data_IF_980566029883
#
_entry.id   IF_980566029883
#
_cell.length_a   1.000
_cell.length_b   1.000
_cell.length_c   1.000
_cell.angle_alpha   90.00
_cell.angle_beta   90.00
_cell.angle_gamma   90.00
#
_symmetry.space_group_name_H-M   'P 1'
#
loop_
_entity.id
_entity.type
_entity.pdbx_description
1 polymer ?
#
# COMPACT_ATOMS: atom_id res chain seq x y z
N UNK A 1 35.30 -16.75 -42.00
CA UNK A 1 36.10 -16.28 -40.79
C UNK A 1 35.84 -15.09 -40.60
N UNK A 2 34.90 -14.59 -39.36
CA UNK A 2 34.51 -13.47 -39.01
C UNK A 2 35.93 -12.25 -38.11
N UNK A 3 36.56 -11.24 -39.09
CA UNK A 3 37.92 -10.31 -38.41
C UNK A 3 37.43 -10.19 -37.60
N UNK A 4 38.91 -9.97 -36.78
CA UNK A 4 39.16 -9.53 -35.49
C UNK A 4 38.45 -7.95 -35.27
N UNK A 5 38.83 -7.30 -36.15
CA UNK A 5 37.05 -6.23 -36.17
C UNK A 5 36.10 -6.28 -35.75
N UNK A 6 35.37 -7.25 -36.66
CA UNK A 6 34.00 -7.38 -36.50
C UNK A 6 33.56 -8.00 -35.23
N UNK A 7 34.73 -8.65 -34.41
CA UNK A 7 34.14 -9.21 -32.95
C UNK A 7 34.38 -8.25 -31.95
N UNK A 8 35.15 -7.03 -32.07
CA UNK A 8 35.14 -6.01 -31.62
C UNK A 8 34.60 -5.04 -31.65
N UNK A 9 33.73 -4.82 -32.62
CA UNK A 9 32.48 -4.24 -32.90
C UNK A 9 31.14 -4.72 -32.33
N UNK A 10 31.17 -5.96 -32.53
CA UNK A 10 29.99 -6.63 -32.07
C UNK A 10 30.01 -6.60 -30.12
N UNK A 11 30.74 -6.31 -29.40
CA UNK A 11 31.21 -7.16 -28.61
C UNK A 11 30.75 -5.00 -27.77
N UNK A 12 31.59 -4.22 -28.95
CA UNK A 12 30.95 -2.37 -28.44
C UNK A 12 29.28 -2.58 -28.08
N UNK A 13 28.79 -3.07 -29.22
CA UNK A 13 27.58 -3.19 -29.12
C UNK A 13 26.66 -3.59 -28.39
N UNK A 14 27.33 -4.73 -27.61
CA UNK A 14 26.55 -5.38 -26.47
C UNK A 14 26.86 -4.63 -24.94
N UNK A 15 27.95 -4.00 -25.35
CA UNK A 15 28.42 -3.36 -23.74
C UNK A 15 27.43 -2.12 -23.93
N UNK A 16 27.26 -1.40 -25.42
CA UNK A 16 26.39 -0.57 -25.18
C UNK A 16 25.00 -0.39 -24.99
N UNK A 17 24.60 -1.08 -25.91
CA UNK A 17 22.97 -1.84 -24.87
C UNK A 17 22.85 -2.09 -23.45
N UNK A 18 23.62 -2.39 -22.44
CA UNK A 18 23.68 -2.72 -21.35
C UNK A 18 23.34 -1.02 -20.55
N UNK A 19 23.96 -0.11 -21.10
CA UNK A 19 23.81 1.19 -20.53
C UNK A 19 22.67 1.74 -20.46
N UNK A 20 21.53 0.93 -21.34
CA UNK A 20 19.97 1.59 -21.79
C UNK A 20 18.93 1.36 -20.60
N UNK A 21 19.36 0.49 -19.49
CA UNK A 21 18.48 0.23 -18.65
C UNK A 21 18.47 0.49 -17.72
N UNK A 22 17.89 1.40 -17.04
CA UNK A 22 17.25 1.94 -15.86
C UNK A 22 16.98 3.18 -15.47
N UNK A 23 16.78 4.42 -16.11
CA UNK A 23 15.49 5.15 -15.06
C UNK A 23 14.54 4.58 -15.47
N UNK A 24 14.91 3.33 -14.51
CA UNK A 24 13.04 3.41 -13.99
C UNK A 24 13.66 4.62 -12.43
N UNK A 25 12.50 5.37 -12.96
CA UNK A 25 12.75 6.32 -11.89
C UNK A 25 11.17 5.95 -10.44
N UNK A 26 11.77 5.69 -9.67
CA UNK A 26 11.44 4.97 -8.63
C UNK A 26 10.36 6.05 -8.23
N UNK A 27 8.85 6.34 -8.53
CA UNK A 27 8.09 6.66 -8.32
C UNK A 27 7.96 7.02 -6.73
N UNK A 28 8.33 8.33 -6.17
CA UNK A 28 8.32 8.38 -4.92
C UNK A 28 6.70 8.45 -4.15
N UNK A 29 7.35 7.45 -2.99
CA UNK A 29 6.19 7.06 -2.03
C UNK A 29 6.18 8.17 -0.82
N UNK A 30 5.05 8.92 -0.51
CA UNK A 30 3.78 8.61 -1.42
C UNK A 30 3.71 9.74 -2.20
N UNK A 31 2.93 9.61 -3.49
CA UNK A 31 2.73 10.95 -4.04
C UNK A 31 1.12 10.83 -4.55
N UNK A 32 0.67 10.22 -3.98
CA UNK A 32 -1.33 10.35 -4.07
C UNK A 32 -1.82 10.45 -2.24
N UNK A 33 -3.09 10.26 -2.52
CA UNK A 33 -3.82 10.29 -1.24
C UNK A 33 -3.78 8.91 -0.25
N UNK A 34 -3.51 9.03 0.41
CA UNK A 34 -3.59 7.66 1.37
C UNK A 34 -5.08 7.46 2.04
N UNK A 35 -5.79 6.38 1.98
CA UNK A 35 -6.95 6.00 2.56
C UNK A 35 -6.65 5.37 3.75
N UNK A 36 -7.32 6.27 5.14
CA UNK A 36 -7.53 5.62 6.26
C UNK A 36 -8.33 4.71 6.56
N UNK A 37 -8.94 3.45 6.42
CA UNK A 37 -10.54 2.65 6.68
C UNK A 37 -10.22 2.28 8.27
N UNK A 38 -11.17 2.83 8.51
CA UNK A 38 -11.78 2.85 10.52
C UNK A 38 -12.98 1.83 10.29
N UNK A 39 -13.22 0.52 10.86
CA UNK A 39 -14.17 -0.20 10.94
C UNK A 39 -14.75 0.20 11.71
N UNK A 40 -15.66 1.71 11.76
CA UNK A 40 -15.87 1.80 13.37
C UNK A 40 -16.74 3.00 13.08
N UNK A 41 -17.93 3.19 13.55
CA UNK A 41 -18.69 4.67 13.33
C UNK A 41 -17.56 5.93 13.45
N UNK A 42 -18.59 6.72 12.85
CA UNK A 42 -17.43 8.58 13.11
C UNK A 42 -17.81 8.99 14.61
N UNK A 43 -17.29 9.27 15.35
CA UNK A 43 -17.21 10.61 16.24
C UNK A 43 -16.81 9.74 17.38
N UNK A 44 -16.91 8.14 17.13
CA UNK A 44 -16.01 7.54 18.26
C UNK A 44 -14.49 7.65 18.78
N UNK A 45 -14.21 6.97 20.09
CA UNK A 45 -13.20 7.05 20.19
C UNK A 45 -11.99 6.65 18.87
N UNK A 46 -11.95 5.60 18.67
CA UNK A 46 -11.34 5.10 17.53
C UNK A 46 -11.53 6.31 16.26
N UNK A 47 -11.81 6.59 16.02
CA UNK A 47 -12.52 7.78 14.76
C UNK A 47 -11.22 8.83 15.39
N UNK A 48 -11.52 9.74 16.36
CA UNK A 48 -10.40 10.69 16.91
C UNK A 48 -9.03 9.87 17.31
N UNK A 49 -8.87 8.74 17.40
CA UNK A 49 -7.68 8.94 16.95
C UNK A 49 -6.84 8.81 15.79
N UNK A 50 -8.22 7.63 15.01
CA UNK A 50 -7.26 7.51 13.38
C UNK A 50 -7.44 9.27 12.68
N UNK A 51 -8.28 10.07 12.98
CA UNK A 51 -8.19 11.31 12.75
C UNK A 51 -7.02 12.32 12.87
N UNK A 52 -6.41 12.31 14.35
CA UNK A 52 -5.56 12.49 15.34
C UNK A 52 -4.00 12.67 14.38
N UNK A 53 -3.78 10.87 14.08
CA UNK A 53 -2.88 10.29 13.38
C UNK A 53 -2.85 10.29 11.88
N UNK A 54 -3.95 10.50 11.03
CA UNK A 54 -4.24 10.93 9.94
C UNK A 54 -3.39 12.56 9.40
N UNK A 55 -4.08 13.31 10.19
CA UNK A 55 -3.75 14.74 10.29
C UNK A 55 -1.68 14.71 10.47
N UNK A 56 -1.41 13.91 11.11
CA UNK A 56 0.43 14.07 11.52
C UNK A 56 0.71 13.11 10.61
N UNK A 57 0.33 12.35 9.97
CA UNK A 57 0.56 11.21 8.61
C UNK A 57 1.13 11.97 7.83
N UNK A 58 -0.10 12.87 7.13
CA UNK A 58 -0.03 14.30 6.29
C UNK A 58 0.87 15.28 6.32
N UNK A 59 1.29 15.20 7.41
CA UNK A 59 2.59 16.54 7.67
C UNK A 59 3.72 15.95 7.20
N UNK A 60 3.79 14.42 7.13
CA UNK A 60 5.12 13.77 7.40
C UNK A 60 5.15 13.38 5.88
N UNK A 61 3.98 12.86 4.79
CA UNK A 61 3.77 12.26 3.93
C UNK A 61 3.92 13.36 2.54
N UNK A 62 3.23 14.24 3.06
CA UNK A 62 3.49 15.87 2.38
C UNK A 62 2.09 15.68 1.21
N UNK A 63 1.46 15.06 1.71
CA UNK A 63 0.09 13.98 0.99
C UNK A 63 -0.93 13.89 1.72
N UNK A 64 -2.25 14.32 1.27
CA UNK A 64 -3.41 14.17 2.12
C UNK A 64 -3.71 12.43 3.05
N UNK A 65 -4.08 12.67 3.64
CA UNK A 65 -4.56 10.99 4.65
C UNK A 65 -5.95 11.06 4.49
N UNK A 66 -7.16 10.64 4.51
CA UNK A 66 -8.10 10.46 4.47
C UNK A 66 -8.67 9.31 5.52
N UNK A 67 -9.46 9.71 6.51
CA UNK A 67 -10.40 8.50 6.94
C UNK A 67 -11.45 8.24 6.52
N UNK A 68 -12.08 7.25 6.47
CA UNK A 68 -13.13 6.51 5.73
C UNK A 68 -13.62 5.58 7.22
N UNK A 69 -14.53 5.94 7.36
CA UNK A 69 -15.48 5.19 8.39
C UNK A 69 -16.07 4.08 7.62
N UNK A 70 -15.83 2.67 8.14
CA UNK A 70 -16.58 1.72 7.57
C UNK A 70 -17.85 0.80 8.13
N UNK A 71 -18.40 1.37 8.91
CA UNK A 71 -18.80 0.44 10.40
C UNK A 71 -19.83 -0.79 9.82
N UNK A 72 -20.24 -1.62 10.20
CA UNK A 72 -20.58 -3.24 10.28
C UNK A 72 -19.98 -4.12 10.83
N UNK A 73 -21.22 -5.44 11.20
CA UNK A 73 -21.22 -6.58 11.50
C UNK A 73 -19.66 -6.39 12.50
N UNK A 74 -19.47 -5.65 13.31
CA UNK A 74 -18.29 -5.67 14.36
C UNK A 74 -17.07 -5.56 13.70
N UNK A 75 -17.04 -4.86 12.69
CA UNK A 75 -15.58 -4.09 11.63
C UNK A 75 -15.48 -5.00 10.57
N UNK A 76 -16.19 -6.00 10.60
CA UNK A 76 -16.07 -7.36 9.14
C UNK A 76 -15.99 -6.54 7.97
N UNK A 77 -17.17 -5.58 7.88
CA UNK A 77 -17.20 -5.34 6.50
C UNK A 77 -15.90 -3.75 6.20
N UNK A 78 -15.50 -3.14 7.41
CA UNK A 78 -14.33 -2.13 6.70
C UNK A 78 -13.03 -3.50 6.63
N UNK A 79 -13.05 -4.44 7.36
CA UNK A 79 -12.05 -5.51 7.04
C UNK A 79 -12.03 -6.04 5.80
N UNK A 80 -13.30 -6.76 5.08
CA UNK A 80 -13.02 -7.27 3.84
C UNK A 80 -12.74 -6.11 2.89
N UNK A 81 -13.16 -4.53 3.13
CA UNK A 81 -13.01 -3.61 1.72
C UNK A 81 -11.07 -3.41 1.78
N UNK A 82 -10.54 -3.32 3.55
CA UNK A 82 -9.19 -3.75 2.87
C UNK A 82 -8.84 -4.46 2.51
N UNK A 83 -9.16 -5.85 3.13
CA UNK A 83 -8.55 -6.87 1.97
C UNK A 83 -8.45 -6.63 0.43
N UNK A 84 -10.14 -6.13 0.41
CA UNK A 84 -10.22 -6.17 -1.24
C UNK A 84 -9.71 -4.70 -2.34
N UNK A 85 -8.91 -4.34 -1.38
CA UNK A 85 -8.16 -2.86 -1.68
C UNK A 85 -6.79 -3.15 -2.51
N UNK A 86 -6.55 -2.54 -3.45
CA UNK A 86 -4.75 -2.68 -3.73
C UNK A 86 -4.17 -2.41 -2.80
N UNK A 87 -2.80 -3.97 -3.26
CA UNK A 87 -1.73 -3.42 -2.38
C UNK A 87 -0.59 -2.92 -2.81
N UNK A 88 -0.67 -1.46 -2.61
CA UNK A 88 -0.25 -0.56 -3.73
C UNK A 88 0.36 0.19 -2.20
N UNK A 89 -0.11 0.23 -0.78
CA UNK A 89 0.10 0.86 0.38
C UNK A 89 -0.45 2.68 0.79
N UNK A 90 -1.37 2.64 -0.64
CA UNK A 90 -2.43 3.96 -0.53
C UNK A 90 -3.73 3.36 0.46
N UNK A 91 -4.32 2.30 1.14
CA UNK A 91 -5.18 1.62 1.51
C UNK A 91 -4.58 1.31 2.86
N UNK A 92 -4.74 1.85 4.26
CA UNK A 92 -4.08 1.20 5.48
C UNK A 92 -5.62 0.97 6.47
N UNK A 93 -5.67 -0.01 7.45
CA UNK A 93 -6.37 0.44 8.05
C UNK A 93 -5.95 0.43 9.99
N UNK A 94 -6.92 1.43 10.29
CA UNK A 94 -6.99 1.28 11.63
C UNK A 94 -7.96 0.50 12.56
N UNK A 95 -7.18 -0.58 13.33
CA UNK A 95 -8.61 -1.19 13.87
C UNK A 95 -7.85 -1.70 14.84
N UNK A 96 -8.62 -1.96 16.38
CA UNK A 96 -8.47 -2.51 17.40
C UNK A 96 -7.58 -3.85 17.57
N UNK A 97 -7.28 -4.45 18.49
CA UNK A 97 -6.50 -5.63 18.40
C UNK A 97 -7.61 -6.85 18.70
N UNK A 98 -8.55 -6.51 19.45
CA UNK A 98 -9.44 -6.90 19.73
C UNK A 98 -10.40 -7.74 18.62
N UNK A 99 -10.70 -6.86 17.96
CA UNK A 99 -11.69 -7.12 16.51
C UNK A 99 -10.51 -7.63 15.54
N UNK A 100 -9.32 -7.40 15.57
CA UNK A 100 -8.52 -8.12 15.04
C UNK A 100 -8.58 -9.69 15.21
N UNK A 101 -8.54 -9.85 16.16
CA UNK A 101 -8.60 -11.31 16.63
C UNK A 101 -9.67 -11.72 16.65
N UNK A 102 -10.49 -11.11 16.82
CA UNK A 102 -12.11 -12.13 16.98
C UNK A 102 -12.11 -12.32 15.16
N UNK A 103 -11.85 -11.24 13.86
CA UNK A 103 -12.02 -11.38 12.65
C UNK A 103 -11.24 -13.00 12.69
N UNK A 104 -9.78 -12.59 12.85
CA UNK A 104 -8.97 -14.09 12.32
C UNK A 104 -9.80 -15.48 13.12
N UNK A 105 -10.18 -15.06 14.22
CA UNK A 105 -10.66 -16.23 14.64
C UNK A 105 -12.23 -16.92 13.71
N UNK A 106 -13.13 -15.96 13.76
CA UNK A 106 -14.13 -16.19 12.81
C UNK A 106 -13.70 -16.71 11.24
N UNK A 107 -12.57 -16.21 10.50
CA UNK A 107 -12.36 -16.62 9.05
C UNK A 107 -11.96 -18.03 9.35
N UNK A 108 -11.15 -18.08 10.17
CA UNK A 108 -10.31 -19.61 10.67
C UNK A 108 -11.17 -21.11 10.88
N UNK A 109 -12.61 -20.73 11.32
CA UNK A 109 -13.57 -21.42 11.51
C UNK A 109 -14.48 -21.69 10.35
N UNK A 110 -14.66 -20.84 9.58
CA UNK A 110 -15.19 -20.87 7.40
C UNK A 110 -14.66 -21.59 7.21
N UNK A 111 -12.98 -22.46 7.24
CA UNK A 111 -12.65 -23.10 6.03
C UNK A 111 -12.42 -24.31 6.89
N UNK A 112 -13.16 -25.14 7.85
CA UNK A 112 -12.98 -26.39 8.16
C UNK A 112 -14.50 -26.93 7.58
#
# INVERSE_FOLDING_TARGET
>A
MMNKLAKCMLMGAVFAAQLAVSNASAQEYPNDTIRMIVPYSAGGGTDTIARSLAAQMEKIAGHPVIVENVPGAGGAVGYKKMVNSPADGYTVLLATTGDLTAQIATQSNANI
#
